data_IF_617025110154
#
_entry.id   IF_617025110154
#
_cell.length_a   1.000
_cell.length_b   1.000
_cell.length_c   1.000
_cell.angle_alpha   90.00
_cell.angle_beta   90.00
_cell.angle_gamma   90.00
#
_symmetry.space_group_name_H-M   'P 1'
#
loop_
_entity.id
_entity.type
_entity.pdbx_description
1 polymer ?
#
# COMPACT_ATOMS: atom_id res chain seq x y z
N UNK A 1 -90.06 13.82 -55.90
CA UNK A 1 -90.10 13.72 -54.68
C UNK A 1 -88.41 12.96 -54.22
N UNK A 2 -87.66 13.43 -53.86
CA UNK A 2 -86.08 13.22 -53.68
C UNK A 2 -86.58 12.41 -52.07
N UNK A 3 -85.86 10.93 -51.91
CA UNK A 3 -85.36 11.17 -50.57
C UNK A 3 -84.01 10.00 -50.90
N UNK A 4 -83.05 11.07 -50.61
CA UNK A 4 -81.59 10.47 -50.61
C UNK A 4 -81.28 9.48 -49.36
N UNK A 5 -81.11 8.11 -49.54
CA UNK A 5 -80.26 7.37 -49.18
C UNK A 5 -78.50 7.57 -48.67
N UNK A 6 -78.00 8.69 -47.94
CA UNK A 6 -76.78 8.21 -47.39
C UNK A 6 -76.13 7.91 -47.21
N UNK A 7 -75.38 7.39 -48.32
CA UNK A 7 -74.44 5.82 -47.72
C UNK A 7 -73.26 6.42 -47.04
N UNK A 8 -72.87 5.87 -45.83
CA UNK A 8 -72.06 6.05 -44.78
C UNK A 8 -70.86 5.22 -44.76
N UNK A 9 -70.10 6.17 -45.53
CA UNK A 9 -68.67 5.30 -45.85
C UNK A 9 -67.99 4.44 -44.72
N UNK A 10 -67.88 3.55 -44.31
CA UNK A 10 -67.34 2.16 -43.62
C UNK A 10 -65.61 3.17 -43.91
N UNK A 11 -65.75 3.50 -42.30
CA UNK A 11 -63.88 3.71 -42.28
C UNK A 11 -63.27 2.16 -41.97
N UNK A 12 -62.89 1.34 -43.03
CA UNK A 12 -61.87 0.62 -43.05
C UNK A 12 -60.29 1.54 -43.28
N UNK A 13 -59.86 0.79 -42.89
CA UNK A 13 -58.03 1.16 -42.41
C UNK A 13 -57.59 2.15 -42.00
N UNK A 14 -57.33 1.58 -40.61
CA UNK A 14 -56.52 1.40 -39.80
C UNK A 14 -56.38 0.73 -38.33
N UNK A 15 -56.44 -0.44 -38.34
CA UNK A 15 -56.24 -1.67 -38.02
C UNK A 15 -54.94 -2.11 -37.68
N UNK A 16 -53.96 -2.65 -38.73
CA UNK A 16 -52.41 -2.62 -38.54
C UNK A 16 -51.71 -1.81 -38.54
N UNK A 17 -51.50 -0.61 -39.38
CA UNK A 17 -50.65 0.36 -39.41
C UNK A 17 -50.76 0.79 -37.68
N UNK A 18 -52.11 1.09 -37.42
CA UNK A 18 -51.84 1.74 -35.67
C UNK A 18 -51.34 0.93 -35.02
N UNK A 19 -51.80 -0.40 -35.10
CA UNK A 19 -51.17 -1.53 -33.84
C UNK A 19 -49.39 -1.68 -34.23
N UNK A 20 -48.88 -1.53 -35.72
CA UNK A 20 -47.39 -1.67 -35.94
C UNK A 20 -46.81 -0.32 -35.22
N UNK A 21 -47.35 0.64 -35.51
CA UNK A 21 -46.53 2.00 -35.21
C UNK A 21 -46.81 2.12 -33.44
N UNK A 22 -47.92 1.53 -32.87
CA UNK A 22 -48.47 1.86 -31.52
C UNK A 22 -47.12 0.37 -30.63
N UNK A 23 -46.84 -0.74 -31.43
CA UNK A 23 -45.94 -1.45 -30.92
C UNK A 23 -44.21 -0.88 -31.03
N UNK A 24 -44.05 -0.32 -32.18
CA UNK A 24 -42.82 0.37 -32.57
C UNK A 24 -42.72 1.43 -31.78
N UNK A 25 -43.58 2.60 -31.08
CA UNK A 25 -43.24 3.49 -30.11
C UNK A 25 -43.07 2.57 -28.81
N UNK A 26 -43.83 1.51 -28.28
CA UNK A 26 -43.55 1.05 -27.25
C UNK A 26 -42.41 0.15 -26.95
N UNK A 27 -41.54 -0.50 -28.08
CA UNK A 27 -40.56 -1.05 -28.13
C UNK A 27 -39.23 0.18 -27.78
N UNK A 28 -39.48 1.30 -29.04
CA UNK A 28 -38.88 2.23 -28.33
C UNK A 28 -38.71 2.79 -27.25
N UNK A 29 -39.74 3.29 -26.60
CA UNK A 29 -40.18 3.48 -25.09
C UNK A 29 -39.48 2.52 -24.00
N UNK A 30 -39.78 0.95 -24.55
CA UNK A 30 -38.90 0.07 -23.58
C UNK A 30 -37.71 -0.07 -24.19
N UNK A 31 -36.69 0.62 -24.76
CA UNK A 31 -35.20 0.34 -25.38
C UNK A 31 -34.74 1.54 -24.51
N UNK A 32 -35.40 3.22 -24.98
CA UNK A 32 -35.38 3.91 -23.81
C UNK A 32 -35.08 3.82 -22.79
N UNK A 33 -36.05 3.62 -22.26
CA UNK A 33 -36.37 3.01 -20.75
C UNK A 33 -34.88 2.55 -19.78
N UNK A 34 -34.39 1.39 -20.42
CA UNK A 34 -33.85 0.21 -20.44
C UNK A 34 -32.07 0.86 -20.60
N UNK A 35 -31.58 1.25 -21.43
CA UNK A 35 -30.71 2.44 -21.85
C UNK A 35 -30.43 3.73 -20.25
N UNK A 36 -31.79 4.42 -20.15
CA UNK A 36 -31.61 5.38 -18.99
C UNK A 36 -31.28 4.28 -18.13
N UNK A 37 -32.14 3.22 -17.62
CA UNK A 37 -31.13 2.43 -16.09
C UNK A 37 -29.88 2.27 -15.88
N UNK A 38 -29.42 1.61 -17.26
CA UNK A 38 -28.12 1.27 -17.79
C UNK A 38 -26.86 2.15 -17.19
N UNK A 39 -27.16 3.57 -18.04
CA UNK A 39 -26.44 4.71 -17.77
C UNK A 39 -26.37 5.15 -16.45
N UNK A 40 -27.49 5.53 -15.70
CA UNK A 40 -27.10 5.87 -13.91
C UNK A 40 -26.29 4.80 -13.17
N UNK A 41 -26.67 3.25 -13.37
CA UNK A 41 -25.85 2.43 -12.70
C UNK A 41 -24.35 2.38 -12.94
N UNK A 42 -23.73 3.33 -14.03
CA UNK A 42 -22.82 2.39 -14.75
C UNK A 42 -21.85 4.10 -13.90
N UNK A 43 -22.18 5.66 -13.67
CA UNK A 43 -21.70 6.37 -13.14
C UNK A 43 -21.66 6.66 -11.65
N UNK A 44 -22.47 5.78 -10.86
CA UNK A 44 -22.31 5.57 -9.83
C UNK A 44 -21.34 4.38 -9.11
N UNK A 45 -21.37 2.96 -10.10
CA UNK A 45 -19.50 2.21 -9.92
C UNK A 45 -18.52 3.14 -10.52
N UNK A 46 -18.38 3.43 -11.59
CA UNK A 46 -17.15 4.64 -11.42
C UNK A 46 -17.19 5.40 -10.77
N UNK A 47 -17.93 6.11 -10.16
CA UNK A 47 -17.97 7.05 -9.06
C UNK A 47 -17.08 6.25 -7.86
N UNK A 48 -17.69 5.10 -7.48
CA UNK A 48 -17.08 4.21 -6.44
C UNK A 48 -15.57 3.64 -6.94
N UNK A 49 -15.69 3.41 -8.17
CA UNK A 49 -13.97 2.87 -8.11
C UNK A 49 -13.20 3.68 -8.12
N UNK A 50 -13.25 5.50 -8.34
CA UNK A 50 -12.77 6.19 -8.05
C UNK A 50 -11.82 6.58 -6.94
N UNK A 51 -13.38 6.88 -5.78
CA UNK A 51 -12.88 6.83 -4.53
C UNK A 51 -12.03 5.55 -4.11
N UNK A 52 -12.36 4.15 -4.84
CA UNK A 52 -11.83 3.22 -3.85
C UNK A 52 -10.28 3.30 -4.47
N UNK A 53 -10.06 3.96 -5.72
CA UNK A 53 -8.63 3.84 -6.03
C UNK A 53 -7.85 5.35 -4.99
N UNK A 54 -8.73 6.13 -4.94
CA UNK A 54 -7.85 7.15 -4.41
C UNK A 54 -7.51 7.11 -2.79
N UNK A 55 -8.49 6.18 -2.48
CA UNK A 55 -8.58 6.08 -0.84
C UNK A 55 -6.95 5.03 -1.14
N UNK A 56 -7.21 3.95 -1.63
CA UNK A 56 -5.75 3.02 -1.91
C UNK A 56 -4.54 3.30 -2.11
N UNK A 57 -3.94 4.22 -2.92
CA UNK A 57 -3.05 4.81 -3.71
C UNK A 57 -2.83 5.88 -2.24
N UNK A 58 -3.84 6.57 -1.93
CA UNK A 58 -3.58 7.58 -0.20
C UNK A 58 -3.34 6.55 0.99
N UNK A 59 -3.28 6.03 0.94
CA UNK A 59 -3.51 4.80 2.25
C UNK A 59 -2.18 4.41 1.74
N UNK A 60 -1.59 3.24 0.89
CA UNK A 60 -0.73 2.81 0.32
C UNK A 60 0.77 4.19 0.74
N UNK A 61 0.44 5.46 -0.15
CA UNK A 61 1.47 6.62 0.16
C UNK A 61 1.90 7.00 1.55
N UNK A 62 0.81 7.28 2.73
CA UNK A 62 1.34 7.33 4.07
C UNK A 62 1.51 6.23 5.25
N UNK A 63 1.45 4.87 4.46
CA UNK A 63 2.35 3.85 4.28
C UNK A 63 4.04 4.21 4.17
N UNK A 64 4.50 4.87 3.08
CA UNK A 64 5.48 5.28 2.54
C UNK A 64 6.10 6.11 3.36
N UNK A 65 5.49 7.41 3.82
CA UNK A 65 5.48 8.56 4.42
C UNK A 65 5.96 8.31 5.86
N UNK A 66 5.22 7.31 6.42
CA UNK A 66 5.77 6.58 7.82
C UNK A 66 6.55 6.13 8.22
N UNK A 67 7.21 5.28 6.97
CA UNK A 67 8.33 4.13 7.02
C UNK A 67 9.94 4.93 7.61
N UNK A 68 9.83 5.73 7.48
CA UNK A 68 11.45 6.55 7.75
C UNK A 68 11.53 6.43 9.08
N UNK A 69 10.62 6.86 9.93
CA UNK A 69 10.81 7.18 11.18
C UNK A 69 10.07 5.59 12.07
N UNK A 70 9.76 4.92 11.36
CA UNK A 70 9.80 3.52 11.81
C UNK A 70 11.34 3.08 12.04
N UNK A 71 11.44 2.63 11.11
CA UNK A 71 12.90 2.39 10.58
C UNK A 71 14.73 3.01 11.30
N UNK A 72 13.91 4.51 12.06
CA UNK A 72 14.87 5.23 12.28
C UNK A 72 16.24 4.50 13.24
N UNK A 73 15.32 4.15 14.18
CA UNK A 73 16.16 3.20 15.30
C UNK A 73 16.84 1.99 14.84
N UNK A 74 16.81 1.67 13.16
CA UNK A 74 17.90 0.46 12.31
C UNK A 74 16.65 -0.60 13.09
N UNK A 75 17.86 -1.93 12.43
CA UNK A 75 17.14 -3.34 12.79
C UNK A 75 18.47 -3.93 13.00
N UNK A 76 18.00 -5.25 13.71
CA UNK A 76 19.15 -6.68 13.93
C UNK A 76 19.61 -7.08 12.82
N UNK A 77 18.50 -7.48 11.88
CA UNK A 77 17.84 -8.42 11.17
C UNK A 77 17.22 -7.95 10.28
N UNK A 78 17.34 -8.45 8.49
CA UNK A 78 16.41 -8.12 7.36
C UNK A 78 15.04 -8.93 8.09
N UNK A 79 15.09 -9.81 8.54
CA UNK A 79 13.98 -10.42 9.00
C UNK A 79 12.59 -9.98 9.73
N UNK A 80 13.50 -8.91 10.42
CA UNK A 80 12.44 -8.14 11.55
C UNK A 80 12.26 -6.79 11.09
N UNK A 81 12.34 -6.63 9.79
CA UNK A 81 11.81 -5.61 9.35
C UNK A 81 10.29 -5.07 9.21
N UNK A 82 9.72 -5.77 8.41
CA UNK A 82 8.06 -6.42 8.57
C UNK A 82 7.24 -6.17 9.94
N UNK A 83 8.72 -6.60 11.64
CA UNK A 83 7.72 -5.80 12.38
C UNK A 83 7.59 -4.50 12.98
N UNK A 84 8.96 -4.53 12.45
CA UNK A 84 9.64 -2.65 13.22
C UNK A 84 8.46 -2.08 12.40
N UNK A 85 7.92 -2.48 11.04
CA UNK A 85 6.84 -1.03 10.20
C UNK A 85 5.73 -1.83 10.78
N UNK A 86 5.33 -2.45 11.37
CA UNK A 86 4.25 -2.62 12.27
C UNK A 86 3.00 -3.92 11.48
N UNK A 87 4.24 -5.50 12.22
CA UNK A 87 3.97 -6.86 11.32
C UNK A 87 2.23 -7.20 11.65
N UNK A 88 1.84 -7.49 10.69
CA UNK A 88 0.12 -8.08 10.22
C UNK A 88 -0.26 -8.76 9.17
N UNK A 89 -0.93 -9.18 8.58
CA UNK A 89 -1.65 -9.46 7.30
C UNK A 89 -2.64 -8.21 7.02
N UNK A 90 -2.63 -7.60 8.45
CA UNK A 90 -3.87 -6.64 8.19
C UNK A 90 -3.96 -4.85 9.32
N UNK A 91 -2.47 -4.39 8.85
CA UNK A 91 -2.27 -3.49 9.36
C UNK A 91 -2.81 -2.31 9.39
N UNK A 92 -3.24 -1.27 10.03
CA UNK A 92 -4.11 0.06 10.06
C UNK A 92 -3.14 1.24 9.51
N UNK A 93 -2.29 1.21 9.68
CA UNK A 93 -1.20 2.62 9.04
C UNK A 93 -1.59 2.61 7.31
N UNK A 94 -1.89 4.04 7.77
CA UNK A 94 -1.97 4.81 6.43
C UNK A 94 -4.08 5.03 6.11
N UNK A 95 -4.93 4.01 7.63
CA UNK A 95 -5.85 4.06 7.21
C UNK A 95 -6.77 5.75 7.01
N UNK A 96 -6.37 6.51 7.97
CA UNK A 96 -7.07 7.70 8.58
C UNK A 96 -6.58 8.61 7.02
N UNK A 97 -5.71 8.57 6.12
CA UNK A 97 -6.01 9.14 4.99
C UNK A 97 -6.25 8.62 4.00
N UNK A 98 -6.51 7.19 3.73
CA UNK A 98 -7.20 6.55 2.90
C UNK A 98 -8.86 6.54 3.32
N UNK A 99 -8.98 7.29 4.51
CA UNK A 99 -10.69 7.29 5.02
C UNK A 99 -10.86 8.94 4.47
N UNK A 100 -10.03 9.62 4.18
CA UNK A 100 -10.27 11.60 3.68
C UNK A 100 -10.31 11.19 2.70
N UNK A 101 -9.31 10.71 1.63
CA UNK A 101 -9.98 10.33 0.45
C UNK A 101 -10.74 9.66 -0.25
N UNK A 102 -11.52 8.31 0.60
CA UNK A 102 -12.46 8.42 0.26
C UNK A 102 -13.62 9.17 0.53
N UNK A 103 -13.42 9.93 1.97
CA UNK A 103 -14.54 11.10 1.81
C UNK A 103 -14.40 12.15 1.19
N UNK A 104 -13.52 12.89 0.88
CA UNK A 104 -13.08 13.98 -0.12
C UNK A 104 -13.98 13.49 -1.40
N UNK A 105 -13.87 12.03 -1.70
CA UNK A 105 -15.05 11.70 -3.13
C UNK A 105 -16.26 11.05 -2.93
N UNK A 106 -16.70 11.85 -1.69
CA UNK A 106 -18.17 11.11 -1.69
C UNK A 106 -18.60 9.71 -1.08
N UNK A 107 -17.49 9.18 -0.36
CA UNK A 107 -17.67 7.69 -0.25
C UNK A 107 -17.11 7.64 1.25
N UNK A 108 -17.39 6.68 1.99
CA UNK A 108 -17.31 6.20 3.61
C UNK A 108 -16.36 4.95 3.12
N UNK A 109 -15.39 4.89 3.83
CA UNK A 109 -14.11 3.60 4.02
C UNK A 109 -14.94 2.87 4.95
N UNK A 110 -14.93 1.24 4.52
CA UNK A 110 -15.91 0.33 4.90
C UNK A 110 -14.71 -0.40 6.21
N UNK A 111 -13.54 -0.56 4.51
CA UNK A 111 -12.53 -1.54 5.30
C UNK A 111 -11.27 -1.46 4.32
N UNK A 112 -10.48 -1.31 5.74
CA UNK A 112 -8.80 -0.99 5.27
C UNK A 112 -7.88 -2.32 5.68
N UNK A 113 -6.88 -2.55 4.91
CA UNK A 113 -6.56 -3.94 5.19
C UNK A 113 -4.64 -2.97 4.82
N UNK A 114 -3.90 -3.26 5.42
CA UNK A 114 -2.51 -3.34 4.39
C UNK A 114 -1.83 -4.23 5.11
N UNK A 115 -1.37 -4.98 3.67
CA UNK A 115 -0.79 -6.49 4.62
C UNK A 115 0.96 -6.03 4.42
N UNK A 116 1.52 -6.02 4.83
CA UNK A 116 3.30 -5.94 4.97
C UNK A 116 3.99 -6.84 4.48
N UNK A 117 3.67 -8.48 4.51
CA UNK A 117 3.66 -9.13 3.42
C UNK A 117 4.00 -9.08 2.45
N UNK A 118 3.11 -8.49 1.94
CA UNK A 118 2.24 -8.73 0.17
C UNK A 118 2.50 -7.29 -0.22
N UNK A 119 3.14 -6.26 0.72
CA UNK A 119 2.97 -4.54 0.06
C UNK A 119 2.07 -3.99 -0.20
N UNK A 120 0.73 -4.97 -0.33
CA UNK A 120 -0.64 -4.52 -0.98
C UNK A 120 -1.50 -3.43 0.73
N UNK A 121 -2.29 -2.62 0.03
CA UNK A 121 -3.50 -2.07 0.73
C UNK A 121 -4.53 -2.13 -0.31
N UNK A 122 -5.79 -3.06 0.77
CA UNK A 122 -6.71 -3.01 0.27
C UNK A 122 -7.55 -2.16 0.83
N UNK A 123 -8.47 -1.56 0.61
CA UNK A 123 -9.51 -0.79 0.38
C UNK A 123 -11.14 -0.95 0.22
N UNK A 124 -11.72 -0.58 0.69
CA UNK A 124 -13.63 -0.92 0.41
C UNK A 124 -13.98 0.46 0.73
N UNK A 125 -14.88 0.68 0.11
CA UNK A 125 -15.65 2.16 -0.43
C UNK A 125 -16.91 1.59 -0.50
N UNK A 126 -18.02 2.46 0.09
CA UNK A 126 -19.61 2.77 -0.11
C UNK A 126 -20.10 4.11 -0.31
N UNK A 127 -20.76 4.55 -1.44
CA UNK A 127 -20.86 5.67 -1.68
C UNK A 127 -21.81 6.54 -0.67
N UNK A 128 -21.61 7.88 -0.37
CA UNK A 128 -22.64 8.36 0.71
C UNK A 128 -24.00 8.64 0.19
N UNK A 129 -24.26 9.00 -1.34
CA UNK A 129 -25.68 9.40 -1.64
C UNK A 129 -25.64 8.06 -3.09
N UNK A 130 -27.03 7.68 -3.47
CA UNK A 130 -27.20 7.10 -4.25
C UNK A 130 -28.65 7.48 -4.94
N UNK A 131 -28.47 7.63 -6.35
CA UNK A 131 -29.49 8.11 -7.36
C UNK A 131 -30.97 7.21 -6.85
N UNK A 132 -30.91 6.06 -7.04
CA UNK A 132 -32.07 5.04 -6.52
C UNK A 132 -31.29 3.85 -6.04
N UNK A 133 -31.97 3.14 -4.91
CA UNK A 133 -31.60 1.76 -3.91
C UNK A 133 -30.28 2.06 -3.26
N UNK A 134 -29.44 0.45 -3.46
CA UNK A 134 -28.47 0.63 -2.31
C UNK A 134 -27.12 0.96 -3.06
N UNK A 135 -26.17 2.22 -1.85
CA UNK A 135 -25.32 2.93 -2.36
C UNK A 135 -24.18 1.82 -2.72
N UNK A 136 -23.61 2.04 -3.96
CA UNK A 136 -22.34 1.57 -4.40
C UNK A 136 -21.08 0.82 -3.98
N UNK A 137 -20.82 0.21 -3.90
CA UNK A 137 -19.36 -0.01 -3.13
C UNK A 137 -18.42 -0.62 -4.46
N UNK A 138 -17.00 -0.23 -3.95
CA UNK A 138 -16.29 -0.90 -4.57
C UNK A 138 -14.84 -1.15 -3.81
N UNK A 139 -13.97 -1.90 -4.80
CA UNK A 139 -12.99 -2.49 -3.60
C UNK A 139 -11.51 -1.80 -4.83
N UNK A 140 -10.62 -1.55 -4.24
CA UNK A 140 -9.33 -0.76 -4.76
C UNK A 140 -8.19 -1.59 -4.03
N UNK A 141 -7.21 -2.38 -4.59
CA UNK A 141 -5.79 -2.49 -4.10
C UNK A 141 -4.81 -1.30 -4.72
N UNK A 142 -3.55 -1.27 -3.56
CA UNK A 142 -2.49 -0.32 -4.23
C UNK A 142 -1.18 -0.98 -3.46
N UNK A 143 -0.42 -1.14 -4.58
CA UNK A 143 0.69 -1.58 -3.77
C UNK A 143 2.15 -0.25 -3.40
N UNK A 144 2.54 -0.41 -2.13
CA UNK A 144 3.50 0.49 -1.98
C UNK A 144 4.88 0.44 -2.88
N UNK A 145 5.38 -0.73 -3.52
CA UNK A 145 6.50 -1.12 -4.11
C UNK A 145 7.54 -1.33 -2.64
N UNK A 146 7.75 -1.06 -1.67
CA UNK A 146 8.43 -1.16 -0.60
C UNK A 146 7.97 -2.87 -0.38
N UNK A 147 8.75 -3.91 -0.81
CA UNK A 147 8.58 -5.15 -0.51
C UNK A 147 9.13 -5.41 1.41
N UNK A 148 9.00 -4.73 2.07
CA UNK A 148 9.80 -5.63 3.37
C UNK A 148 10.26 -6.76 3.55
N UNK A 149 9.37 -7.72 2.92
CA UNK A 149 9.11 -8.91 3.32
C UNK A 149 10.72 -9.70 2.11
N UNK A 150 10.64 -8.80 1.33
CA UNK A 150 11.85 -9.66 0.10
C UNK A 150 12.98 -8.94 0.17
N UNK A 151 13.32 -7.94 1.36
CA UNK A 151 14.92 -6.78 1.51
C UNK A 151 15.79 -8.09 1.27
N UNK A 152 16.64 -7.56 0.81
CA UNK A 152 18.06 -8.19 0.56
C UNK A 152 19.06 -7.86 0.97
N UNK A 153 20.40 -7.95 2.13
CA UNK A 153 21.85 -6.89 1.94
C UNK A 153 23.03 -7.75 0.98
N UNK A 154 23.28 -6.99 0.30
CA UNK A 154 24.12 -6.68 -0.78
C UNK A 154 25.05 -8.44 -0.04
N UNK A 155 25.06 -9.22 -1.11
CA UNK A 155 25.86 -10.66 -1.18
C UNK A 155 27.35 -10.79 -0.63
N UNK A 156 27.87 -9.71 -1.07
CA UNK A 156 29.42 -9.46 -0.40
C UNK A 156 29.77 -8.71 0.79
N UNK A 157 28.69 -8.38 1.47
CA UNK A 157 28.64 -7.81 2.60
C UNK A 157 29.13 -9.41 3.53
N UNK A 158 30.77 -8.77 4.75
CA UNK A 158 30.81 -9.49 5.94
C UNK A 158 30.74 -8.66 6.76
N UNK A 159 30.43 -9.65 7.69
CA UNK A 159 30.20 -8.71 9.22
C UNK A 159 31.80 -8.53 9.95
N UNK A 160 32.16 -7.25 10.11
CA UNK A 160 33.61 -6.77 10.46
C UNK A 160 33.86 -7.95 11.56
N UNK A 161 34.42 -8.40 11.65
CA UNK A 161 34.78 -9.45 12.74
C UNK A 161 35.82 -8.39 13.96
N UNK A 162 35.29 -8.48 15.26
CA UNK A 162 36.22 -7.80 16.26
C UNK A 162 37.59 -8.17 16.51
N UNK A 163 38.49 -7.34 16.44
CA UNK A 163 40.33 -7.66 16.73
C UNK A 163 40.37 -8.62 18.13
N UNK A 164 40.83 -9.62 18.27
CA UNK A 164 40.63 -10.43 19.52
C UNK A 164 41.97 -9.56 20.20
N UNK A 165 40.86 -9.01 21.91
CA UNK A 165 41.99 -8.51 22.90
C UNK A 165 43.00 -9.47 23.14
N UNK A 166 44.77 -8.83 23.04
CA UNK A 166 45.57 -9.43 23.48
C UNK A 166 45.81 -10.22 24.61
N UNK A 167 46.38 -11.57 24.63
CA UNK A 167 45.90 -12.60 25.87
C UNK A 167 46.71 -12.38 26.93
N UNK A 168 46.37 -12.14 28.16
CA UNK A 168 47.77 -11.89 28.99
C UNK A 168 48.59 -12.84 28.98
N UNK A 169 50.15 -12.06 29.09
CA UNK A 169 50.91 -12.66 29.37
C UNK A 169 51.02 -14.10 30.77
N UNK A 170 51.23 -14.96 30.96
CA UNK A 170 50.91 -15.58 31.73
C UNK A 170 52.17 -15.25 32.83
N UNK A 171 52.07 -15.24 34.17
CA UNK A 171 52.83 -14.83 35.26
C UNK A 171 53.54 -15.68 35.36
N UNK A 172 55.20 -15.76 35.60
CA UNK A 172 55.67 -16.71 35.78
C UNK A 172 55.98 -17.40 37.43
N UNK A 173 55.56 -18.33 37.19
CA UNK A 173 55.59 -19.05 38.88
C UNK A 173 56.91 -19.53 38.81
N UNK A 174 57.89 -18.76 39.14
CA UNK A 174 59.36 -18.68 40.43
C UNK A 174 59.02 -17.97 41.48
N UNK A 175 60.12 -18.49 42.53
CA UNK A 175 60.70 -18.51 43.53
C UNK A 175 60.38 -16.53 43.94
N UNK A 176 60.06 -15.90 44.56
CA UNK A 176 59.80 -14.37 44.67
C UNK A 176 61.02 -13.66 44.71
N UNK A 177 61.54 -12.60 43.70
CA UNK A 177 62.88 -11.44 44.48
C UNK A 177 61.92 -10.30 44.45
N UNK A 178 62.45 -9.56 45.94
CA UNK A 178 62.01 -8.71 46.22
C UNK A 178 60.79 -7.74 45.71
N UNK A 179 59.88 -6.45 46.16
CA UNK A 179 59.03 -6.42 45.45
C UNK A 179 58.67 -5.47 44.80
N UNK A 180 58.86 -5.33 43.73
CA UNK A 180 59.65 -4.50 42.75
C UNK A 180 58.20 -3.88 41.93
N UNK A 181 57.70 -3.30 42.52
CA UNK A 181 56.69 -2.43 41.79
C UNK A 181 55.23 -2.86 41.56
N UNK A 182 53.94 -2.00 41.64
CA UNK A 182 52.70 -2.42 41.15
C UNK A 182 52.96 -2.82 39.71
N UNK A 183 52.54 -3.76 39.10
CA UNK A 183 52.37 -4.44 37.86
C UNK A 183 51.69 -3.69 36.77
N UNK A 184 52.18 -3.09 35.63
CA UNK A 184 51.98 -2.13 34.64
C UNK A 184 50.53 -2.53 34.30
N UNK A 185 49.63 -1.62 34.47
CA UNK A 185 48.26 -2.13 33.88
C UNK A 185 47.71 -2.58 32.84
N UNK A 186 46.91 -3.04 32.92
CA UNK A 186 46.51 -3.86 31.11
C UNK A 186 46.59 -2.91 29.67
N UNK A 187 47.05 -3.41 29.21
CA UNK A 187 46.90 -2.51 27.75
C UNK A 187 45.56 -2.02 27.51
N UNK A 188 45.40 -1.11 26.79
CA UNK A 188 44.01 -0.62 26.88
C UNK A 188 43.36 -1.79 25.63
N UNK A 189 41.96 -1.79 26.07
CA UNK A 189 41.39 -2.57 24.98
C UNK A 189 41.68 -2.00 23.37
N UNK A 190 41.76 -3.00 21.96
CA UNK A 190 41.62 -2.43 21.31
C UNK A 190 40.13 -1.28 20.99
N UNK A 191 40.59 -0.42 20.05
CA UNK A 191 39.11 0.30 19.67
C UNK A 191 38.16 -0.56 18.68
N UNK A 192 37.04 -0.05 18.83
CA UNK A 192 35.74 -1.15 18.00
C UNK A 192 36.04 -0.46 16.39
N UNK A 193 35.83 -1.75 15.52
CA UNK A 193 36.00 -1.67 14.17
C UNK A 193 34.87 -0.06 13.67
N UNK A 194 35.19 0.64 12.61
CA UNK A 194 34.63 1.43 12.29
C UNK A 194 33.53 0.90 11.96
N UNK A 195 32.29 1.92 11.36
CA UNK A 195 31.32 1.63 11.09
C UNK A 195 30.85 1.39 9.37
N UNK A 196 30.22 0.35 8.93
CA UNK A 196 30.77 -0.36 7.24
C UNK A 196 29.28 0.13 6.79
N UNK A 197 29.52 1.01 5.38
CA UNK A 197 28.51 0.83 4.34
C UNK A 197 28.43 -0.32 3.82
N UNK A 198 27.23 -0.63 3.41
CA UNK A 198 25.87 -1.63 2.57
C UNK A 198 25.17 -1.31 1.80
N UNK A 199 24.40 -2.11 1.62
CA UNK A 199 23.66 -1.45 0.40
C UNK A 199 22.42 -2.70 1.10
N UNK A 200 21.11 -2.48 0.51
CA UNK A 200 19.85 -3.63 0.65
C UNK A 200 18.57 -2.66 -0.97
N UNK A 201 18.10 -4.62 -0.91
CA UNK A 201 17.56 -3.78 -1.89
C UNK A 201 15.88 -4.98 -1.70
N UNK A 202 14.65 -3.71 -2.00
CA UNK A 202 13.70 -4.26 -1.24
C UNK A 202 12.80 -4.47 -2.77
N UNK A 203 12.91 -4.08 -3.86
CA UNK A 203 12.77 -4.47 -5.25
C UNK A 203 12.16 -3.41 -5.70
N UNK A 204 12.58 -2.26 -5.10
CA UNK A 204 12.74 -0.89 -6.01
C UNK A 204 14.06 -0.19 -6.30
N UNK A 205 15.03 -0.93 -5.74
CA UNK A 205 16.71 -0.09 -6.00
C UNK A 205 17.35 -0.45 -4.76
N UNK A 206 18.35 -0.28 -4.93
CA UNK A 206 19.66 -0.06 -3.26
C UNK A 206 19.37 0.88 -3.12
N UNK A 207 18.96 0.59 -1.79
CA UNK A 207 19.17 1.55 0.09
C UNK A 207 20.11 1.40 0.56
N UNK A 208 21.28 2.42 0.39
CA UNK A 208 22.56 1.97 1.01
C UNK A 208 21.79 2.38 3.01
N UNK A 209 22.47 1.47 3.44
CA UNK A 209 23.14 1.09 5.07
C UNK A 209 24.43 1.34 5.56
N UNK A 210 24.26 1.74 7.09
CA UNK A 210 25.27 1.69 7.76
C UNK A 210 25.12 0.42 8.93
N UNK A 211 26.16 -0.46 8.47
CA UNK A 211 26.20 -1.13 9.62
C UNK A 211 27.15 -1.02 11.13
N UNK A 212 26.51 -0.51 12.32
CA UNK A 212 27.54 -0.19 13.36
C UNK A 212 27.66 -1.46 14.27
N UNK A 213 29.02 -1.97 14.25
CA UNK A 213 29.55 -3.43 14.66
C UNK A 213 29.94 -2.94 16.58
N UNK A 214 29.28 -1.64 16.82
CA UNK A 214 29.42 -1.85 18.62
C UNK A 214 27.81 -1.64 18.86
N UNK A 215 26.99 -2.00 17.77
CA UNK A 215 25.36 -1.84 18.12
C UNK A 215 24.80 -3.37 17.86
N UNK A 216 25.90 -3.98 16.56
CA UNK A 216 25.18 -5.02 16.05
C UNK A 216 23.91 -4.58 14.94
N UNK A 217 23.90 -3.63 14.57
CA UNK A 217 22.54 -2.78 13.81
C UNK A 217 23.09 -2.58 12.44
N UNK A 218 21.94 -2.24 11.57
CA UNK A 218 21.91 -1.63 10.43
C UNK A 218 20.81 -0.12 10.43
N UNK A 219 21.70 0.49 9.91
CA UNK A 219 20.28 1.97 9.88
C UNK A 219 20.27 2.61 8.64
N UNK A 220 19.16 2.89 8.34
CA UNK A 220 18.96 3.49 6.70
C UNK A 220 19.91 5.14 6.70
N UNK A 221 20.50 4.91 5.51
CA UNK A 221 21.15 6.54 5.20
C UNK A 221 19.97 6.97 4.55
N UNK A 222 19.44 8.44 4.67
CA UNK A 222 18.62 9.08 3.92
C UNK A 222 17.38 8.31 3.02
N UNK A 223 16.53 7.36 3.96
CA UNK A 223 15.46 6.30 3.38
C UNK A 223 14.39 7.57 3.14
N UNK A 224 14.37 9.20 3.72
CA UNK A 224 13.64 9.56 3.52
C UNK A 224 13.36 10.26 2.08
N UNK A 225 14.70 9.96 1.76
CA UNK A 225 15.03 10.94 0.19
C UNK A 225 14.74 9.29 -0.59
N UNK A 226 14.83 8.37 -0.65
CA UNK A 226 15.25 7.29 -1.18
C UNK A 226 13.61 6.69 -1.30
N UNK A 227 12.38 7.06 -0.20
CA UNK A 227 11.13 6.93 -0.58
C UNK A 227 10.63 7.89 -0.95
N UNK A 228 10.82 8.89 -1.63
CA UNK A 228 10.32 10.19 -1.95
C UNK A 228 10.04 9.80 -3.58
N UNK A 229 10.79 9.26 -4.02
CA UNK A 229 10.64 8.69 -5.26
C UNK A 229 10.20 7.78 -5.56
N UNK A 230 9.23 6.64 -4.94
CA UNK A 230 8.57 5.55 -4.59
C UNK A 230 7.14 6.04 -4.39
N UNK A 231 6.63 5.82 -6.02
CA UNK A 231 5.07 6.03 -5.93
C UNK A 231 4.20 4.67 -5.77
N UNK A 232 3.47 4.80 -4.87
CA UNK A 232 2.52 3.89 -5.19
C UNK A 232 1.76 3.32 -6.53
N UNK A 233 1.19 2.16 -6.68
CA UNK A 233 0.42 1.79 -7.86
C UNK A 233 -0.77 1.15 -7.60
N UNK A 234 -1.55 1.26 -8.54
CA UNK A 234 -2.78 0.33 -8.51
C UNK A 234 -2.41 -1.03 -9.00
N UNK A 235 -3.46 -2.07 -8.57
CA UNK A 235 -3.19 -3.30 -8.94
C UNK A 235 -4.72 -4.14 -9.59
N UNK A 236 -5.42 -3.39 -9.58
CA UNK A 236 -6.65 -4.22 -9.53
C UNK A 236 -7.15 -3.89 -11.24
#
# INVERSE_FOLDING_TARGET
MMNRYGSRPADRGSGPVTVVLVLGICALLFVIGVVAVGAMAREERSAAQHAADAAALAGAQRVLDDLPGLLADGFAAVTSLPELAGAGPCGQRGKVRAAELATANGATLTSYCWNVLTDRVTVTVRLNHTAEGEPATAEAEAETRFALSRCTIASDFETPTPTPSPTPTPTPTGPAPSPTGPPPPPPPPPPPPPPVETSMDCGFGALTLIFDPGTLRFTFVDLDLALADVRPRLTG
#
